data_IF_559239076434
#
_entry.id   IF_559239076434
#
_cell.length_a   1.000
_cell.length_b   1.000
_cell.length_c   1.000
_cell.angle_alpha   90.00
_cell.angle_beta   90.00
_cell.angle_gamma   90.00
#
_symmetry.space_group_name_H-M   'P 1'
#
loop_
_entity.id
_entity.type
_entity.pdbx_description
1 polymer ?
#
# COMPACT_ATOMS: atom_id res chain seq x y z
N UNK A 1 -26.96 -22.93 -39.12
CA UNK A 1 -26.10 -23.35 -37.90
C UNK A 1 -24.43 -23.63 -38.17
N UNK A 2 -23.91 -23.13 -38.16
CA UNK A 2 -22.73 -23.00 -39.13
C UNK A 2 -21.29 -22.02 -38.98
N UNK A 3 -21.10 -21.06 -37.48
CA UNK A 3 -20.61 -19.96 -37.43
C UNK A 3 -19.82 -19.59 -36.07
N UNK A 4 -20.23 -20.72 -35.16
CA UNK A 4 -19.62 -20.44 -33.73
C UNK A 4 -18.30 -21.62 -33.40
N UNK A 5 -18.41 -22.78 -33.93
CA UNK A 5 -17.45 -23.68 -33.91
C UNK A 5 -16.33 -23.61 -34.61
N UNK A 6 -15.87 -22.93 -35.54
CA UNK A 6 -15.05 -22.93 -35.88
C UNK A 6 -13.91 -22.14 -35.89
N UNK A 7 -13.84 -21.07 -34.43
CA UNK A 7 -13.72 -20.21 -34.03
C UNK A 7 -12.67 -20.77 -32.69
N UNK A 8 -13.39 -21.98 -32.58
CA UNK A 8 -12.75 -22.63 -31.14
C UNK A 8 -11.97 -23.30 -31.85
N UNK A 9 -11.38 -24.24 -32.95
CA UNK A 9 -10.68 -24.79 -33.24
C UNK A 9 -9.23 -24.46 -33.62
N UNK A 10 -8.97 -22.89 -33.97
CA UNK A 10 -7.79 -22.18 -34.44
C UNK A 10 -7.18 -21.49 -33.36
N UNK A 11 -7.71 -21.01 -31.95
CA UNK A 11 -7.13 -20.48 -31.12
C UNK A 11 -6.08 -21.58 -30.39
N UNK A 12 -6.30 -23.07 -30.58
CA UNK A 12 -5.76 -24.29 -29.81
C UNK A 12 -4.41 -25.17 -30.41
N UNK A 13 -4.67 -24.42 -31.81
CA UNK A 13 -3.00 -24.96 -32.76
C UNK A 13 -2.14 -24.14 -32.64
N UNK A 14 -2.24 -22.62 -32.71
CA UNK A 14 -1.08 -21.60 -31.99
C UNK A 14 -0.50 -22.14 -30.82
N UNK A 15 -1.46 -22.44 -29.58
CA UNK A 15 -0.45 -22.94 -28.27
C UNK A 15 0.21 -24.27 -28.32
N UNK A 16 0.26 -24.82 -29.58
CA UNK A 16 0.41 -26.62 -29.49
C UNK A 16 2.22 -26.40 -30.10
N UNK A 17 2.53 -25.33 -31.09
CA UNK A 17 3.53 -25.27 -31.90
C UNK A 17 4.61 -24.58 -31.24
N UNK A 18 4.75 -23.88 -30.10
CA UNK A 18 5.47 -22.70 -28.70
C UNK A 18 6.28 -23.99 -27.84
N UNK A 19 5.38 -25.30 -27.53
CA UNK A 19 5.94 -26.01 -26.46
C UNK A 19 7.38 -26.77 -26.65
N UNK A 20 7.27 -27.30 -27.99
CA UNK A 20 8.71 -28.70 -28.38
C UNK A 20 9.76 -27.49 -29.01
N UNK A 21 9.91 -26.38 -29.16
CA UNK A 21 10.87 -26.01 -29.00
C UNK A 21 11.82 -25.22 -28.01
N UNK A 22 11.07 -25.50 -26.78
CA UNK A 22 11.78 -25.16 -25.32
C UNK A 22 12.22 -26.79 -24.84
N UNK A 23 12.21 -27.54 -25.20
CA UNK A 23 12.03 -29.26 -25.02
C UNK A 23 13.84 -29.37 -24.89
N UNK A 24 14.50 -28.38 -25.51
CA UNK A 24 15.82 -29.17 -26.47
C UNK A 24 17.24 -27.85 -25.54
N UNK A 25 16.84 -26.96 -25.15
CA UNK A 25 17.71 -26.13 -24.24
C UNK A 25 17.75 -26.78 -22.70
N UNK A 26 18.81 -26.91 -22.02
CA UNK A 26 19.69 -27.27 -21.13
C UNK A 26 18.63 -26.91 -19.77
N UNK A 27 18.11 -27.50 -19.11
CA UNK A 27 17.44 -27.20 -17.79
C UNK A 27 17.90 -26.67 -16.85
N UNK A 28 18.93 -25.56 -16.85
CA UNK A 28 19.19 -24.74 -15.63
C UNK A 28 17.74 -24.59 -15.42
N UNK A 29 17.14 -24.93 -14.23
CA UNK A 29 16.04 -24.58 -13.39
C UNK A 29 16.06 -22.66 -13.56
N UNK A 30 15.01 -22.16 -13.89
CA UNK A 30 15.37 -20.64 -13.00
C UNK A 30 15.26 -20.26 -12.36
N UNK A 31 16.25 -20.21 -11.56
CA UNK A 31 16.97 -19.60 -10.20
C UNK A 31 15.79 -18.30 -10.24
N UNK A 32 14.46 -18.23 -9.26
CA UNK A 32 13.53 -17.40 -9.79
C UNK A 32 14.90 -15.75 -9.15
N UNK A 33 14.15 -15.01 -9.86
CA UNK A 33 15.32 -13.85 -9.86
C UNK A 33 15.36 -13.28 -8.20
N UNK A 34 14.26 -13.49 -8.05
CA UNK A 34 13.60 -13.15 -6.51
C UNK A 34 14.52 -13.32 -5.04
N UNK A 35 15.32 -14.45 -5.60
CA UNK A 35 16.12 -15.71 -4.43
C UNK A 35 17.73 -14.43 -4.10
N UNK A 36 17.77 -13.70 -5.29
CA UNK A 36 19.09 -12.07 -5.01
C UNK A 36 18.27 -11.33 -4.71
N UNK A 37 19.18 -11.04 -3.07
CA UNK A 37 18.61 -9.46 -2.78
C UNK A 37 18.47 -7.71 -3.84
N UNK A 38 19.86 -8.15 -4.54
CA UNK A 38 19.68 -6.96 -5.80
C UNK A 38 18.98 -7.18 -6.35
N UNK A 39 18.57 -8.29 -7.25
CA UNK A 39 17.42 -8.22 -8.48
C UNK A 39 16.05 -8.38 -7.47
N UNK A 40 15.81 -8.85 -6.03
CA UNK A 40 14.33 -8.03 -5.31
C UNK A 40 14.65 -6.78 -5.12
N UNK A 41 15.83 -6.06 -5.36
CA UNK A 41 15.57 -4.49 -5.18
C UNK A 41 14.92 -3.90 -6.38
N UNK A 42 15.67 -4.29 -7.69
CA UNK A 42 15.56 -3.79 -8.86
C UNK A 42 13.96 -3.81 -9.03
N UNK A 43 13.02 -4.96 -9.42
CA UNK A 43 11.89 -5.50 -9.07
C UNK A 43 11.14 -4.53 -8.18
N UNK A 44 11.78 -4.69 -7.22
CA UNK A 44 10.41 -3.48 -6.04
C UNK A 44 10.91 -2.36 -6.47
N UNK A 45 11.67 -1.53 -7.11
CA UNK A 45 12.13 -0.31 -7.64
C UNK A 45 11.44 -0.12 -9.19
N UNK A 46 11.03 -0.96 -9.86
CA UNK A 46 10.98 -0.86 -10.50
C UNK A 46 9.24 -1.19 -11.12
N UNK A 47 8.64 -1.83 -10.12
CA UNK A 47 7.31 -2.02 -10.09
C UNK A 47 6.09 -0.98 -10.03
N UNK A 48 6.30 -0.52 -11.24
CA UNK A 48 5.02 0.67 -11.41
C UNK A 48 3.43 0.14 -11.24
N UNK A 49 2.76 1.10 -10.55
CA UNK A 49 3.10 2.24 -9.81
C UNK A 49 3.56 1.87 -8.17
N UNK A 50 3.54 0.74 -7.80
CA UNK A 50 3.96 0.30 -6.83
C UNK A 50 6.35 0.72 -6.05
N UNK A 51 6.12 0.37 -7.47
CA UNK A 51 8.43 1.01 -6.88
C UNK A 51 8.09 2.86 -6.74
N UNK A 52 7.28 3.30 -6.57
CA UNK A 52 7.03 4.81 -5.78
C UNK A 52 7.08 4.74 -4.53
N UNK A 53 6.40 3.94 -4.02
CA UNK A 53 5.84 3.13 -2.62
C UNK A 53 6.98 2.94 -1.76
N UNK A 54 7.99 1.89 -2.79
CA UNK A 54 9.21 1.15 -2.74
C UNK A 54 10.25 2.18 -2.14
N UNK A 55 10.58 3.07 -3.64
CA UNK A 55 11.29 4.41 -3.33
C UNK A 55 11.31 5.08 -2.12
N UNK A 56 9.91 5.39 -1.77
CA UNK A 56 9.63 5.92 -0.40
C UNK A 56 9.78 5.51 0.49
N UNK A 57 9.74 3.80 0.61
CA UNK A 57 10.37 3.33 1.87
C UNK A 57 11.71 3.43 1.62
N UNK A 58 12.61 2.94 1.17
CA UNK A 58 13.88 3.01 1.28
C UNK A 58 14.66 4.59 1.39
N UNK A 59 14.14 5.66 0.87
CA UNK A 59 14.51 7.13 1.64
C UNK A 59 14.11 7.15 2.94
N UNK A 60 13.03 6.54 3.29
CA UNK A 60 12.10 7.24 4.72
C UNK A 60 12.70 6.54 5.93
N UNK A 61 12.48 5.10 5.29
CA UNK A 61 12.89 4.22 6.51
C UNK A 61 13.72 3.14 5.72
N UNK A 62 15.14 3.18 5.51
CA UNK A 62 16.03 2.32 4.73
C UNK A 62 15.61 1.03 5.72
N UNK A 63 15.98 0.76 7.10
CA UNK A 63 15.68 -0.41 7.80
C UNK A 63 14.35 -1.59 7.89
N UNK A 64 13.22 -0.95 7.39
CA UNK A 64 11.83 -1.47 6.30
C UNK A 64 12.03 -1.50 5.15
N UNK A 65 12.97 -1.06 4.61
CA UNK A 65 13.25 -1.48 3.13
C UNK A 65 13.70 -2.69 3.08
N UNK A 66 15.05 -2.98 3.51
CA UNK A 66 15.90 -3.92 3.80
C UNK A 66 15.11 -5.57 4.26
N UNK A 67 14.05 -5.08 5.64
CA UNK A 67 13.58 -5.84 6.05
C UNK A 67 12.83 -6.60 4.94
N UNK A 68 12.07 -5.67 4.40
CA UNK A 68 10.98 -6.36 3.47
C UNK A 68 11.42 -7.22 2.37
N UNK A 69 12.62 -6.62 1.51
CA UNK A 69 13.58 -7.55 0.75
C UNK A 69 14.05 -8.52 1.35
N UNK A 70 14.76 -8.23 2.86
CA UNK A 70 14.50 -10.09 3.01
C UNK A 70 13.59 -10.92 3.24
N UNK A 71 12.66 -10.47 3.45
CA UNK A 71 11.47 -11.47 3.07
C UNK A 71 10.65 -11.91 2.16
N UNK A 72 10.96 -11.04 1.01
CA UNK A 72 10.56 -11.61 -0.58
C UNK A 72 11.45 -12.44 -0.67
N UNK A 73 13.03 -12.14 -0.43
CA UNK A 73 13.83 -13.19 -0.85
C UNK A 73 13.98 -14.84 0.20
N UNK A 74 13.45 -14.51 1.27
CA UNK A 74 13.39 -15.86 2.46
C UNK A 74 12.26 -16.40 1.73
N UNK A 75 10.65 -15.94 0.80
CA UNK A 75 10.26 -16.64 0.39
C UNK A 75 9.92 -17.22 -0.59
N UNK A 76 10.80 -16.31 -1.27
CA UNK A 76 11.68 -16.71 -2.83
C UNK A 76 12.35 -18.04 -2.71
N UNK A 77 13.00 -18.25 -1.61
CA UNK A 77 14.51 -19.01 -1.12
C UNK A 77 13.48 -20.52 -0.98
N UNK A 78 12.45 -20.05 -0.04
CA UNK A 78 11.54 -21.36 0.31
C UNK A 78 10.35 -22.00 -0.84
N UNK A 79 10.72 -21.67 -2.11
CA UNK A 79 10.26 -22.22 -3.29
C UNK A 79 8.22 -21.10 -3.55
N UNK A 80 8.73 -19.96 -2.96
CA UNK A 80 7.44 -19.42 -2.71
C UNK A 80 7.07 -19.08 -4.47
N UNK A 81 5.54 -19.00 -4.99
CA UNK A 81 5.70 -18.63 -6.59
C UNK A 81 5.49 -17.48 -6.60
N UNK A 82 5.04 -16.53 -7.39
CA UNK A 82 5.21 -15.16 -7.68
C UNK A 82 3.81 -14.70 -6.71
N UNK A 83 2.70 -15.42 -6.64
CA UNK A 83 1.43 -14.71 -5.90
C UNK A 83 1.68 -14.89 -4.57
N UNK A 84 2.51 -15.63 -3.49
CA UNK A 84 2.88 -15.75 -2.21
C UNK A 84 4.22 -14.86 -1.61
N UNK A 85 5.08 -14.59 -2.91
CA UNK A 85 5.97 -13.67 -2.78
C UNK A 85 5.47 -12.50 -2.46
N UNK A 86 4.59 -11.83 -3.82
CA UNK A 86 3.42 -10.67 -3.96
C UNK A 86 2.24 -10.52 -2.30
N UNK A 87 1.86 -11.87 -2.13
CA UNK A 87 1.34 -11.82 -0.60
C UNK A 87 1.69 -11.58 0.48
N UNK A 88 3.28 -12.11 0.40
CA UNK A 88 4.54 -11.87 1.61
C UNK A 88 4.80 -10.51 1.42
N UNK A 89 5.05 -9.36 0.88
CA UNK A 89 5.54 -8.31 0.57
C UNK A 89 3.89 -7.14 0.56
N UNK A 90 3.09 -7.50 0.55
CA UNK A 90 2.10 -6.36 0.77
C UNK A 90 1.98 -7.11 2.38
N UNK A 91 1.38 -8.04 2.98
CA UNK A 91 1.54 -8.22 4.66
C UNK A 91 2.66 -7.45 5.38
N UNK A 92 4.07 -7.96 4.77
CA UNK A 92 4.68 -6.72 5.31
C UNK A 92 4.55 -5.10 5.40
N UNK A 93 3.80 -5.11 4.25
CA UNK A 93 4.10 -3.32 3.69
C UNK A 93 2.71 -3.09 5.11
N UNK A 94 1.64 -3.80 4.92
CA UNK A 94 0.37 -3.62 5.76
C UNK A 94 0.68 -3.24 6.98
N UNK A 95 1.47 -4.01 7.51
CA UNK A 95 1.99 -4.18 8.62
C UNK A 95 2.74 -3.04 9.21
N UNK A 96 3.55 -2.57 8.28
CA UNK A 96 4.58 -1.76 8.70
C UNK A 96 3.94 -0.34 8.75
N UNK A 97 3.39 -0.18 8.00
CA UNK A 97 2.36 0.96 7.57
C UNK A 97 1.37 1.46 8.98
N UNK A 98 0.70 0.28 9.43
CA UNK A 98 -0.30 0.13 11.14
C UNK A 98 1.34 0.50 12.02
N UNK A 99 1.64 0.01 12.13
CA UNK A 99 2.87 0.21 13.23
C UNK A 99 3.20 1.92 13.04
N UNK A 100 3.24 2.57 12.12
CA UNK A 100 3.53 4.54 11.58
C UNK A 100 2.33 4.75 11.75
N UNK A 101 1.29 5.00 11.71
CA UNK A 101 -0.49 5.50 11.33
C UNK A 101 -0.52 6.39 12.83
N UNK A 102 0.08 5.63 14.04
CA UNK A 102 0.23 6.45 15.32
C UNK A 102 1.29 7.57 15.70
N UNK A 103 2.36 7.33 15.02
CA UNK A 103 3.35 8.30 14.55
C UNK A 103 2.79 9.77 14.18
N UNK A 104 1.78 9.68 12.94
CA UNK A 104 1.56 11.26 12.10
C UNK A 104 1.27 11.77 12.67
N UNK A 105 0.11 11.70 14.03
CA UNK A 105 -0.18 13.00 14.75
C UNK A 105 1.18 13.93 15.32
N UNK A 106 2.27 13.33 15.11
CA UNK A 106 3.11 14.27 15.16
C UNK A 106 4.03 14.64 14.27
N UNK A 107 3.44 14.61 12.99
CA UNK A 107 4.59 15.16 11.89
C UNK A 107 4.25 16.62 11.97
N UNK A 108 5.17 17.29 11.53
CA UNK A 108 4.80 18.82 11.17
C UNK A 108 4.03 19.03 10.52
N UNK A 109 3.63 20.25 10.46
CA UNK A 109 1.54 20.32 9.82
C UNK A 109 2.34 20.56 8.67
N UNK A 110 2.95 21.06 7.69
CA UNK A 110 3.04 20.49 6.19
C UNK A 110 3.05 19.09 5.83
N UNK A 111 3.56 18.47 6.38
CA UNK A 111 3.68 16.69 5.88
C UNK A 111 2.28 16.37 6.74
N UNK A 112 1.81 16.77 7.87
CA UNK A 112 0.52 15.95 7.83
C UNK A 112 -0.63 16.51 7.18
N UNK A 113 -0.62 17.69 7.02
CA UNK A 113 -1.65 17.73 5.79
C UNK A 113 -1.54 17.38 4.56
N UNK A 114 -0.44 17.06 4.13
CA UNK A 114 -0.01 16.28 2.90
C UNK A 114 -1.01 15.10 3.03
N UNK A 115 -0.69 14.16 4.18
CA UNK A 115 -1.39 12.98 4.64
C UNK A 115 -2.91 12.75 4.51
N UNK A 116 -2.97 13.79 4.97
CA UNK A 116 -4.79 14.06 5.81
C UNK A 116 -5.10 14.41 3.96
N UNK A 117 -4.48 15.19 3.35
CA UNK A 117 -5.27 15.66 1.71
C UNK A 117 -5.47 14.63 1.12
N UNK A 118 -4.41 13.44 1.40
CA UNK A 118 -4.53 12.10 0.21
C UNK A 118 -5.23 11.37 1.06
N UNK A 119 -5.73 10.72 2.56
CA UNK A 119 -6.52 10.20 3.23
C UNK A 119 -7.80 11.12 2.45
N UNK A 120 -8.01 12.49 2.95
CA UNK A 120 -9.77 12.51 2.29
C UNK A 120 -9.63 12.41 1.05
N UNK A 121 -9.00 12.48 -0.16
CA UNK A 121 -9.53 12.43 -1.48
C UNK A 121 -9.50 10.39 -1.45
N UNK A 122 -9.35 9.65 -0.86
CA UNK A 122 -8.97 8.04 -1.04
C UNK A 122 -10.43 8.00 -0.36
N UNK A 123 -11.27 8.20 0.94
CA UNK A 123 -12.08 8.73 1.28
C UNK A 123 -13.72 8.95 0.81
N UNK A 124 -13.43 10.04 0.03
CA UNK A 124 -13.91 10.92 -0.61
C UNK A 124 -14.80 9.68 -2.14
N UNK A 125 -13.39 9.23 -2.68
CA UNK A 125 -13.54 8.19 -3.44
C UNK A 125 -14.35 7.40 -3.35
N UNK A 126 -13.90 6.52 -2.10
CA UNK A 126 -14.71 5.76 -1.28
C UNK A 126 -16.00 5.64 -0.91
N UNK A 127 -16.51 6.79 -0.92
CA UNK A 127 -18.08 7.00 -0.72
C UNK A 127 -18.67 7.56 -1.36
N UNK A 128 -18.04 8.11 -2.74
CA UNK A 128 -18.51 8.33 -4.11
C UNK A 128 -18.64 6.72 -5.11
N UNK A 129 -18.05 5.67 -4.58
CA UNK A 129 -17.93 4.31 -5.37
C UNK A 129 -18.34 3.08 -4.18
N UNK A 130 -18.50 2.99 -3.18
CA UNK A 130 -18.92 2.08 -2.13
C UNK A 130 -18.98 2.81 -0.93
N UNK A 131 -20.16 3.36 -0.37
CA UNK A 131 -20.53 3.77 1.00
C UNK A 131 -20.05 2.98 1.74
N UNK A 132 -20.21 1.88 1.75
CA UNK A 132 -19.73 0.47 2.61
C UNK A 132 -18.49 0.29 2.74
N UNK A 133 -17.70 0.33 1.76
CA UNK A 133 -16.20 0.18 2.26
C UNK A 133 -15.74 1.62 2.23
N UNK A 134 -16.24 2.62 2.52
CA UNK A 134 -16.03 3.85 2.81
C UNK A 134 -15.86 3.88 4.48
N UNK A 135 -17.08 3.37 5.09
CA UNK A 135 -17.66 2.81 6.42
C UNK A 135 -16.46 1.67 7.08
N UNK A 136 -16.09 0.59 5.98
CA UNK A 136 -15.35 -0.04 6.83
C UNK A 136 -13.94 0.34 7.54
N UNK A 137 -13.45 1.38 5.64
CA UNK A 137 -12.24 1.81 6.36
C UNK A 137 -12.34 3.00 7.58
N UNK A 138 -13.46 3.99 7.97
CA UNK A 138 -13.07 4.21 9.31
C UNK A 138 -13.80 3.45 10.20
N UNK A 139 -14.11 2.30 10.44
CA UNK A 139 -14.71 1.57 11.66
C UNK A 139 -12.90 0.88 11.59
N UNK A 140 -12.33 0.17 10.56
CA UNK A 140 -11.05 -0.56 11.20
C UNK A 140 -9.99 -0.07 9.91
N UNK A 141 -9.46 1.02 9.80
CA UNK A 141 -8.31 1.11 8.80
C UNK A 141 -7.42 0.24 8.52
N UNK A 142 -7.24 -0.59 9.59
CA UNK A 142 -6.10 -1.62 9.18
C UNK A 142 -6.35 -3.11 8.39
N UNK A 143 -7.85 -3.41 8.93
CA UNK A 143 -8.84 -4.43 8.00
C UNK A 143 -8.27 -3.77 6.35
N UNK A 144 -7.52 -3.98 5.77
CA UNK A 144 -7.49 -3.15 4.18
C UNK A 144 -8.14 -4.26 3.18
N UNK A 145 -7.90 -5.80 3.64
CA UNK A 145 -9.12 -6.61 3.26
C UNK A 145 -10.69 -6.05 2.76
N UNK A 146 -11.04 -5.41 4.07
CA UNK A 146 -12.49 -4.81 4.24
C UNK A 146 -13.00 -3.54 2.97
N UNK A 147 -11.98 -2.84 3.26
CA UNK A 147 -12.42 -1.52 2.36
C UNK A 147 -11.76 -1.20 1.12
N UNK A 148 -10.74 -2.24 0.60
CA UNK A 148 -9.71 -1.89 -0.48
C UNK A 148 -10.17 -2.06 -1.49
N UNK A 149 -10.49 -1.23 -2.19
CA UNK A 149 -10.76 -1.70 -3.95
C UNK A 149 -10.01 -1.25 -4.90
N UNK A 150 -9.68 -2.30 -5.54
CA UNK A 150 -8.44 -2.48 -7.02
C UNK A 150 -8.79 -0.89 -7.51
N UNK A 151 -10.19 -0.95 -8.03
CA UNK A 151 -10.03 0.55 -8.80
C UNK A 151 -9.48 1.55 -8.24
N UNK A 152 -9.14 1.89 -7.08
CA UNK A 152 -8.45 3.04 -6.49
C UNK A 152 -7.02 2.71 -5.76
N UNK A 153 -6.28 1.70 -6.46
CA UNK A 153 -4.87 1.37 -6.38
C UNK A 153 -4.24 2.56 -6.66
N UNK A 154 -4.67 3.65 -7.21
CA UNK A 154 -3.70 4.75 -7.33
C UNK A 154 -3.67 5.64 -5.94
N UNK A 155 -4.78 5.85 -5.79
CA UNK A 155 -5.34 6.80 -4.47
C UNK A 155 -4.53 6.03 -3.28
N UNK A 156 -5.52 4.54 -2.97
CA UNK A 156 -4.58 3.88 -1.87
C UNK A 156 -2.91 4.34 -1.88
N UNK A 157 -1.68 3.96 -3.10
CA UNK A 157 -0.73 4.13 -2.90
C UNK A 157 0.02 5.06 -2.56
N UNK A 158 -0.85 6.92 -3.25
CA UNK A 158 -0.81 8.39 -3.04
C UNK A 158 -0.93 7.96 -1.33
N UNK A 159 -2.27 7.95 -0.68
CA UNK A 159 -2.03 7.82 0.48
C UNK A 159 -1.39 7.44 1.74
N UNK A 160 -0.70 6.07 1.31
CA UNK A 160 0.62 5.01 1.89
C UNK A 160 2.19 6.27 1.45
N UNK A 161 2.44 6.85 0.29
CA UNK A 161 3.47 7.67 -0.12
C UNK A 161 3.35 8.96 1.29
N UNK A 162 2.59 9.25 1.50
CA UNK A 162 2.73 10.29 2.51
C UNK A 162 1.98 9.93 3.72
N UNK A 163 1.87 8.90 3.81
CA UNK A 163 1.51 8.45 5.52
C UNK A 163 3.40 7.83 5.61
N UNK A 164 4.05 7.43 4.97
CA UNK A 164 5.55 6.92 4.83
C UNK A 164 6.02 8.31 5.11
N UNK A 165 6.03 9.35 4.42
CA UNK A 165 6.80 10.44 4.67
C UNK A 165 6.87 11.67 6.30
N UNK A 166 5.32 11.60 6.04
CA UNK A 166 4.42 11.84 7.91
C UNK A 166 4.78 11.09 8.67
N UNK A 167 5.58 9.82 8.76
CA UNK A 167 5.93 9.32 9.70
C UNK A 167 7.32 9.32 9.99
N UNK A 168 8.06 9.78 8.91
CA UNK A 168 9.45 10.24 8.57
C UNK A 168 9.87 11.92 9.34
N UNK A 169 9.07 12.68 9.19
CA UNK A 169 8.79 13.63 9.42
C UNK A 169 8.45 14.06 10.83
N UNK A 170 7.68 13.18 11.33
CA UNK A 170 7.32 12.88 12.74
C UNK A 170 8.38 11.97 13.55
N UNK A 171 9.53 11.44 13.07
CA UNK A 171 10.42 10.77 14.02
C UNK A 171 11.28 12.33 14.05
N UNK A 172 11.98 12.88 12.84
CA UNK A 172 12.75 13.63 12.44
C UNK A 172 12.41 15.32 13.32
N UNK A 173 11.51 15.47 13.25
CA UNK A 173 11.00 16.34 13.52
C UNK A 173 9.43 16.99 14.63
N UNK A 174 9.38 15.91 15.41
CA UNK A 174 8.08 15.89 16.09
C UNK A 174 7.46 17.11 16.50
N UNK A 175 6.37 17.49 16.22
CA UNK A 175 5.62 18.76 16.30
C UNK A 175 5.45 19.25 17.98
N UNK A 176 5.63 17.72 18.77
CA UNK A 176 5.37 17.91 20.06
C UNK A 176 4.13 17.90 20.47
N UNK A 177 2.81 17.64 20.17
CA UNK A 177 1.49 17.59 20.38
C UNK A 177 1.04 16.66 21.47
N UNK A 178 0.24 17.18 22.15
CA UNK A 178 -0.39 16.37 23.19
C UNK A 178 -1.51 15.82 22.85
N UNK A 179 -1.50 14.53 22.54
CA UNK A 179 -2.63 13.43 21.91
C UNK A 179 -3.85 13.34 23.00
N UNK A 180 -5.03 13.82 22.79
CA UNK A 180 -6.06 14.02 23.23
C UNK A 180 -6.66 12.63 23.71
N UNK A 181 -7.66 11.96 24.62
CA UNK A 181 -8.21 10.89 24.34
C UNK A 181 -8.91 10.39 23.49
N UNK A 182 -8.65 8.99 22.81
CA UNK A 182 -9.55 8.22 21.95
C UNK A 182 -10.71 9.13 21.58
N UNK A 183 -11.20 9.72 20.36
CA UNK A 183 -12.01 10.07 19.96
C UNK A 183 -13.23 8.87 19.43
N UNK A 184 -14.43 8.54 19.99
CA UNK A 184 -15.33 7.92 19.39
C UNK A 184 -14.97 7.12 17.68
N UNK A 185 -14.52 5.95 17.69
CA UNK A 185 -14.80 5.59 16.02
C UNK A 185 -16.00 5.97 15.31
N UNK A 186 -15.78 7.02 14.19
CA UNK A 186 -16.80 7.19 13.14
C UNK A 186 -17.87 6.06 13.40
N UNK A 187 -19.31 6.05 13.20
CA UNK A 187 -19.98 5.17 13.08
C UNK A 187 -20.91 5.42 11.48
N UNK A 188 -20.19 6.34 10.66
CA UNK A 188 -20.52 6.23 8.80
C UNK A 188 -19.40 7.23 8.21
N UNK A 189 -19.21 7.08 7.11
CA UNK A 189 -18.60 7.58 6.27
C UNK A 189 -18.51 8.31 5.94
N UNK A 190 -19.64 9.73 6.06
CA UNK A 190 -20.14 10.95 6.61
C UNK A 190 -19.15 11.61 7.77
N UNK A 191 -19.40 11.06 8.78
CA UNK A 191 -19.20 11.56 9.95
C UNK A 191 -17.20 12.07 10.21
N UNK A 192 -16.57 10.06 9.41
CA UNK A 192 -15.22 9.91 9.59
C UNK A 192 -14.68 11.11 8.60
N UNK A 193 -15.02 11.32 7.01
CA UNK A 193 -14.75 12.48 6.26
C UNK A 193 -14.72 13.46 6.86
N UNK A 194 -15.77 13.87 7.50
CA UNK A 194 -16.23 15.59 8.14
C UNK A 194 -15.09 15.60 9.66
N UNK A 195 -15.10 14.59 9.59
CA UNK A 195 -13.89 14.78 11.13
C UNK A 195 -11.99 14.87 10.59
N UNK A 196 -11.88 13.86 9.80
CA UNK A 196 -10.92 14.12 8.86
C UNK A 196 -10.39 15.67 8.04
N UNK A 197 -11.50 15.81 7.76
CA UNK A 197 -11.64 17.46 7.04
C UNK A 197 -11.53 18.65 8.14
N UNK A 198 -11.99 18.46 9.40
CA UNK A 198 -12.17 19.25 10.69
C UNK A 198 -10.59 19.25 11.03
N UNK A 199 -10.12 18.25 11.09
CA UNK A 199 -8.43 17.84 11.24
C UNK A 199 -7.51 18.91 10.65
N UNK A 200 -7.72 18.55 9.15
CA UNK A 200 -7.06 19.26 7.72
C UNK A 200 -7.25 20.61 8.17
N UNK A 201 -8.03 21.49 8.82
CA UNK A 201 -8.81 22.77 8.68
C UNK A 201 -8.08 23.33 9.68
N UNK A 202 -7.56 22.49 10.93
CA UNK A 202 -7.18 23.32 11.81
C UNK A 202 -5.85 24.04 11.33
N UNK A 203 -6.11 25.67 12.18
CA UNK A 203 -4.26 25.85 12.05
C UNK A 203 -3.12 25.55 12.58
N UNK A 204 -2.05 25.72 12.25
CA UNK A 204 -0.85 25.46 12.62
C UNK A 204 -0.68 25.07 14.13
N UNK A 205 -0.44 24.14 14.53
CA UNK A 205 -0.56 23.51 15.94
C UNK A 205 0.99 24.56 16.25
N UNK A 206 0.34 25.13 17.73
CA UNK A 206 1.18 25.90 18.62
C UNK A 206 1.90 24.38 19.72
N UNK A 207 3.13 24.87 19.85
CA UNK A 207 3.61 24.25 21.02
C UNK A 207 2.57 23.45 22.38
N UNK A 208 2.07 22.54 22.69
CA UNK A 208 0.98 22.21 23.69
C UNK A 208 -0.52 21.92 22.97
N UNK A 209 -0.59 22.30 21.85
CA UNK A 209 -2.14 22.33 21.56
C UNK A 209 -2.13 20.97 21.49
N UNK A 210 -3.46 20.65 22.04
CA UNK A 210 -4.39 19.22 22.03
C UNK A 210 -5.02 18.73 20.48
N UNK A 211 -4.37 17.66 19.84
CA UNK A 211 -5.07 17.18 18.83
C UNK A 211 -5.71 15.53 19.08
N UNK A 212 -6.87 15.63 17.70
CA UNK A 212 -7.79 14.07 18.10
C UNK A 212 -6.53 13.05 17.89
N UNK A 213 -6.46 11.78 18.22
CA UNK A 213 -5.48 10.87 17.78
C UNK A 213 -6.27 10.73 16.54
N UNK A 214 -5.02 9.74 15.60
CA UNK A 214 -5.19 9.92 14.68
C UNK A 214 -5.46 8.24 14.34
N UNK A 215 -6.80 7.52 13.66
CA UNK A 215 -7.38 6.39 13.65
C UNK A 215 -6.07 5.21 13.06
#
# INVERSE_FOLDING_TARGET
MSGRWRTLALILVALGVVAWAIAQWPRTAPQNALTDPASVERELLADEPGGALSRTIKRTFPEDFEALKAAVVERARAGGGPAEVQETAGAFVSAATQRRRASIVQAPVPALRAYLAAEIALAEQLSTTSPERCAAYFADPANDAGWYAPDLRALYLRQNIALWEAAAAARDHPAGRTIGPPAPKPVSCSEGLDARKAVAALPDAQFGQAYPPML
#
